data_IF_088157669935
#
_entry.id   IF_088157669935
#
_cell.length_a   1.000
_cell.length_b   1.000
_cell.length_c   1.000
_cell.angle_alpha   90.00
_cell.angle_beta   90.00
_cell.angle_gamma   90.00
#
_symmetry.space_group_name_H-M   'P 1'
#
loop_
_entity.id
_entity.type
_entity.pdbx_description
1 polymer ?
#
# COMPACT_ATOMS: atom_id res chain seq x y z
N UNK A 1 29.57 43.51 -21.85
CA UNK A 1 28.60 43.07 -20.37
C UNK A 1 28.21 42.02 -19.91
N UNK A 2 29.07 41.43 -19.02
CA UNK A 2 28.48 39.88 -19.01
C UNK A 2 27.57 40.25 -18.06
N UNK A 3 26.95 39.13 -18.18
CA UNK A 3 25.34 38.59 -17.44
C UNK A 3 26.04 37.94 -16.73
N UNK A 4 25.69 38.32 -15.71
CA UNK A 4 25.68 36.96 -14.26
C UNK A 4 25.04 36.26 -13.95
N UNK A 5 25.08 34.71 -14.69
CA UNK A 5 24.37 33.90 -13.98
C UNK A 5 24.63 33.62 -12.47
N UNK A 6 23.79 33.87 -11.71
CA UNK A 6 23.54 33.43 -10.51
C UNK A 6 23.25 32.28 -10.18
N UNK A 7 24.52 31.33 -9.97
CA UNK A 7 24.68 29.99 -9.69
C UNK A 7 24.24 29.63 -8.40
N UNK A 8 23.04 29.15 -8.56
CA UNK A 8 21.59 28.87 -7.51
C UNK A 8 22.73 28.04 -6.03
N UNK A 9 22.71 28.09 -5.04
CA UNK A 9 23.59 27.08 -3.99
C UNK A 9 22.48 25.85 -4.26
N UNK A 10 22.68 24.59 -3.79
CA UNK A 10 22.34 23.61 -3.48
C UNK A 10 21.79 23.57 -1.92
N UNK A 11 21.63 24.44 -1.27
CA UNK A 11 21.14 24.56 -0.06
C UNK A 11 19.72 24.87 -0.11
N UNK A 12 19.04 25.45 -1.43
CA UNK A 12 17.55 25.50 -1.77
C UNK A 12 16.57 24.27 -1.84
N UNK A 13 17.74 23.97 -2.68
CA UNK A 13 17.28 22.28 -3.26
C UNK A 13 16.87 21.60 -2.44
N UNK A 14 17.21 21.30 -1.32
CA UNK A 14 17.06 20.09 -0.05
C UNK A 14 15.52 20.64 0.51
N UNK A 15 14.90 21.81 0.57
CA UNK A 15 13.55 22.48 1.05
C UNK A 15 12.73 21.55 0.45
N UNK A 16 12.58 21.49 -1.25
CA UNK A 16 11.50 21.36 -2.16
C UNK A 16 11.61 19.80 -2.02
N UNK A 17 9.85 19.74 -1.50
CA UNK A 17 8.95 18.55 -1.45
C UNK A 17 8.61 18.23 -2.37
N UNK A 18 8.67 16.95 -2.87
CA UNK A 18 8.42 16.37 -3.88
C UNK A 18 6.88 16.11 -4.04
N UNK A 19 6.62 15.49 -3.00
CA UNK A 19 5.08 15.64 -2.79
C UNK A 19 4.23 16.92 -3.33
N UNK A 20 4.67 17.54 -3.26
CA UNK A 20 3.97 19.15 -3.42
C UNK A 20 4.35 19.26 -5.18
N UNK A 21 4.64 18.14 -5.80
CA UNK A 21 4.51 18.60 -7.62
C UNK A 21 4.20 17.33 -8.03
N UNK A 22 4.97 16.13 -7.62
CA UNK A 22 4.39 14.97 -8.05
C UNK A 22 3.31 14.51 -6.72
N UNK A 23 1.94 14.35 -7.14
CA UNK A 23 0.91 14.18 -6.44
C UNK A 23 0.64 12.24 -6.42
N UNK A 24 1.28 11.88 -7.78
CA UNK A 24 1.05 10.28 -7.88
C UNK A 24 2.14 9.61 -7.74
N UNK A 25 2.55 8.31 -7.08
CA UNK A 25 3.80 7.18 -7.48
C UNK A 25 3.67 6.79 -9.04
N UNK A 26 4.92 6.46 -9.75
CA UNK A 26 4.57 5.80 -11.04
C UNK A 26 4.79 4.40 -10.70
N UNK A 27 3.55 3.75 -11.20
CA UNK A 27 3.96 1.88 -11.05
C UNK A 27 3.78 1.36 -12.56
N UNK A 28 3.47 0.27 -12.60
CA UNK A 28 3.23 -0.31 -13.53
C UNK A 28 1.60 -0.69 -13.62
N UNK A 29 1.74 -0.41 -14.93
CA UNK A 29 -0.28 -0.77 -15.78
C UNK A 29 -0.09 -0.33 -17.09
N UNK A 30 -0.69 -1.21 -18.06
CA UNK A 30 -0.97 -0.99 -19.09
C UNK A 30 -2.17 -0.39 -19.72
N UNK A 31 -3.06 -0.08 -18.94
CA UNK A 31 -4.16 0.80 -19.37
C UNK A 31 -4.40 2.26 -18.82
N UNK A 32 -3.61 2.94 -18.15
CA UNK A 32 -3.59 4.46 -17.83
C UNK A 32 -2.12 5.07 -18.41
N UNK A 33 -2.93 6.20 -18.22
CA UNK A 33 -2.49 7.55 -18.48
C UNK A 33 -1.15 8.24 -17.28
N UNK A 34 -0.71 7.26 -16.43
CA UNK A 34 0.29 7.53 -14.77
C UNK A 34 1.56 8.03 -15.05
N UNK A 35 2.29 7.23 -16.33
CA UNK A 35 3.73 7.53 -16.96
C UNK A 35 3.74 8.82 -17.77
N UNK A 36 2.70 9.13 -18.74
CA UNK A 36 2.29 10.58 -19.20
C UNK A 36 1.94 11.48 -17.80
N UNK A 37 0.99 11.42 -16.97
CA UNK A 37 0.97 12.76 -16.04
C UNK A 37 1.99 12.43 -15.13
N UNK A 38 3.04 11.40 -14.51
CA UNK A 38 3.80 11.65 -13.74
C UNK A 38 4.82 12.15 -14.53
N UNK A 39 5.48 11.55 -15.64
CA UNK A 39 6.57 12.52 -16.57
C UNK A 39 6.66 14.07 -16.59
N UNK A 40 5.18 14.35 -16.69
CA UNK A 40 4.86 15.98 -17.20
C UNK A 40 5.24 16.63 -15.40
N UNK A 41 4.44 15.77 -14.38
CA UNK A 41 4.80 16.30 -13.04
C UNK A 41 6.26 16.42 -12.92
N UNK A 42 6.75 15.73 -12.92
CA UNK A 42 8.40 15.65 -12.74
C UNK A 42 8.89 16.77 -13.73
N UNK A 43 8.89 16.54 -14.97
CA UNK A 43 9.72 17.68 -15.79
C UNK A 43 9.17 18.90 -15.14
N UNK A 44 7.76 18.82 -14.83
CA UNK A 44 7.39 20.88 -14.39
C UNK A 44 8.40 20.82 -13.12
N UNK A 45 8.75 19.94 -12.07
CA UNK A 45 9.43 20.25 -11.06
C UNK A 45 11.37 20.02 -11.51
N UNK A 46 11.56 19.38 -12.09
CA UNK A 46 12.92 19.46 -12.31
C UNK A 46 13.01 20.66 -13.12
N UNK A 47 12.19 21.08 -14.58
CA UNK A 47 12.25 22.07 -15.21
C UNK A 47 11.99 23.50 -14.24
N UNK A 48 11.33 23.73 -12.67
CA UNK A 48 11.33 24.68 -11.90
C UNK A 48 12.39 25.18 -11.07
N UNK A 49 13.23 24.32 -11.19
CA UNK A 49 14.94 24.31 -10.69
C UNK A 49 15.89 24.13 -11.25
N UNK A 50 15.52 24.10 -12.51
CA UNK A 50 16.71 24.53 -13.86
C UNK A 50 17.61 23.30 -13.80
N UNK A 51 17.16 21.73 -13.70
CA UNK A 51 17.84 20.81 -13.85
C UNK A 51 17.63 19.70 -14.77
N UNK A 52 17.01 20.07 -15.97
CA UNK A 52 16.87 19.85 -17.21
C UNK A 52 17.70 18.98 -17.67
N UNK A 53 18.87 19.80 -17.74
CA UNK A 53 20.27 19.42 -18.09
C UNK A 53 20.86 18.09 -17.47
N UNK A 54 20.27 17.88 -16.54
CA UNK A 54 20.47 16.33 -16.02
C UNK A 54 20.04 15.26 -16.32
N UNK A 55 19.01 15.10 -16.93
CA UNK A 55 18.44 14.02 -17.76
C UNK A 55 18.20 14.05 -19.21
N UNK A 56 18.20 15.19 -19.55
CA UNK A 56 18.57 15.34 -21.49
C UNK A 56 19.63 15.19 -21.59
N UNK A 57 21.15 14.99 -21.07
CA UNK A 57 22.42 14.63 -21.58
C UNK A 57 23.15 16.26 -21.54
N UNK A 58 22.35 17.32 -21.22
CA UNK A 58 23.28 18.73 -22.15
C UNK A 58 24.16 19.55 -20.99
N UNK A 59 24.03 18.86 -19.86
CA UNK A 59 24.49 19.19 -18.29
C UNK A 59 25.53 17.53 -18.06
N UNK A 60 26.68 17.55 -18.59
CA UNK A 60 27.39 16.90 -18.16
C UNK A 60 28.59 16.53 -16.75
N UNK A 61 29.26 15.36 -16.70
CA UNK A 61 30.45 16.12 -15.58
C UNK A 61 31.67 16.53 -16.52
N UNK A 62 32.44 16.95 -15.73
CA UNK A 62 33.60 17.68 -16.13
C UNK A 62 34.62 16.43 -16.05
N UNK A 63 35.24 16.41 -17.57
CA UNK A 63 36.68 15.08 -17.16
C UNK A 63 37.33 15.30 -16.31
N UNK A 64 37.65 14.14 -15.27
CA UNK A 64 38.99 14.26 -14.32
C UNK A 64 40.26 14.69 -14.67
N UNK A 65 40.25 15.50 -15.96
CA UNK A 65 41.62 15.60 -15.99
C UNK A 65 41.91 17.62 -15.86
N UNK A 66 41.92 17.39 -14.59
CA UNK A 66 42.84 19.06 -14.41
C UNK A 66 43.42 18.40 -12.80
N UNK A 67 45.11 18.93 -13.06
CA UNK A 67 46.16 18.60 -11.84
C UNK A 67 46.01 19.93 -11.46
N UNK A 68 44.97 20.48 -11.13
CA UNK A 68 44.85 21.85 -10.56
C UNK A 68 43.79 22.01 -9.71
N UNK A 69 43.73 21.26 -8.45
CA UNK A 69 42.68 21.63 -7.30
C UNK A 69 41.34 22.12 -7.45
N UNK A 70 40.36 21.69 -8.37
CA UNK A 70 39.19 22.19 -8.52
C UNK A 70 38.48 21.08 -7.97
N UNK A 71 38.52 20.82 -7.33
CA UNK A 71 37.60 19.62 -6.21
C UNK A 71 35.85 19.96 -6.52
N UNK A 72 35.34 21.61 -6.50
CA UNK A 72 33.94 21.84 -5.94
C UNK A 72 33.43 21.94 -7.23
N UNK A 73 33.50 21.74 -8.78
CA UNK A 73 32.60 21.78 -9.71
C UNK A 73 31.99 20.44 -9.95
N UNK A 74 32.91 19.36 -10.18
CA UNK A 74 32.58 17.83 -10.21
C UNK A 74 31.48 17.50 -8.90
N UNK A 75 31.77 17.39 -7.62
CA UNK A 75 31.16 17.23 -5.75
C UNK A 75 29.97 18.52 -6.08
N UNK A 76 29.74 19.38 -6.34
CA UNK A 76 28.36 20.57 -6.96
C UNK A 76 27.74 19.87 -7.93
N UNK A 77 28.13 18.62 -9.09
CA UNK A 77 27.56 18.07 -10.34
C UNK A 77 26.91 16.80 -9.46
N UNK A 78 28.02 16.05 -8.96
CA UNK A 78 27.58 14.81 -8.25
C UNK A 78 26.53 15.19 -6.82
N UNK A 79 26.19 16.05 -6.36
CA UNK A 79 25.60 16.27 -4.84
C UNK A 79 23.98 16.49 -5.99
N UNK A 80 23.92 17.56 -6.69
CA UNK A 80 22.89 17.94 -7.65
C UNK A 80 22.21 16.61 -7.77
N UNK A 81 23.37 15.94 -8.76
CA UNK A 81 22.73 14.41 -9.69
C UNK A 81 21.79 13.66 -8.33
N UNK A 82 22.79 13.61 -7.33
CA UNK A 82 21.62 12.31 -6.14
C UNK A 82 21.14 13.03 -5.98
N UNK A 83 20.50 14.06 -5.66
CA UNK A 83 19.33 15.00 -5.12
C UNK A 83 18.00 14.62 -6.40
N UNK A 84 18.79 14.78 -7.57
CA UNK A 84 17.52 14.48 -8.72
C UNK A 84 17.38 13.42 -8.54
N UNK A 85 18.09 12.21 -8.76
CA UNK A 85 18.08 11.22 -8.42
C UNK A 85 16.90 10.55 -7.23
N UNK A 86 17.35 11.00 -6.29
CA UNK A 86 16.22 10.68 -4.53
C UNK A 86 14.74 11.45 -5.60
N UNK A 87 14.70 12.41 -5.48
CA UNK A 87 13.21 12.86 -6.32
C UNK A 87 12.82 11.89 -7.21
N UNK A 88 13.36 11.39 -8.21
CA UNK A 88 12.89 10.33 -8.89
C UNK A 88 12.49 9.12 -8.24
N UNK A 89 13.44 8.70 -7.61
CA UNK A 89 13.31 7.63 -6.31
C UNK A 89 11.80 7.52 -5.49
N UNK A 90 12.08 9.05 -4.77
CA UNK A 90 10.92 9.16 -4.18
C UNK A 90 9.60 9.05 -4.86
N UNK A 91 9.40 9.47 -5.84
CA UNK A 91 8.01 8.93 -6.18
C UNK A 91 8.03 8.20 -7.31
N UNK A 92 8.41 7.38 -7.27
CA UNK A 92 8.14 5.80 -7.24
C UNK A 92 7.26 4.75 -6.70
N UNK A 93 6.71 4.09 -7.36
CA UNK A 93 6.14 2.65 -6.33
C UNK A 93 7.15 1.95 -6.28
N UNK A 94 6.79 0.86 -4.92
CA UNK A 94 8.23 -0.12 -4.83
C UNK A 94 8.68 -1.07 -5.96
N UNK A 95 7.86 -1.40 -7.03
CA UNK A 95 7.82 -2.78 -8.22
C UNK A 95 8.65 -1.47 -9.29
N UNK A 96 8.53 -0.69 -9.58
CA UNK A 96 8.99 0.91 -10.28
C UNK A 96 10.56 0.60 -9.79
N UNK A 97 10.46 1.09 -8.50
CA UNK A 97 12.16 1.49 -7.89
C UNK A 97 12.58 0.30 -8.02
N UNK A 98 12.41 -0.94 -8.00
CA UNK A 98 13.28 -2.35 -8.06
C UNK A 98 13.76 -2.09 -9.59
N UNK A 99 12.86 -1.98 -10.66
CA UNK A 99 13.59 -2.03 -11.82
C UNK A 99 14.70 -0.90 -12.02
N UNK A 100 14.98 0.23 -11.66
CA UNK A 100 15.66 1.15 -11.01
C UNK A 100 17.08 0.94 -10.92
N UNK A 101 16.90 0.41 -9.81
CA UNK A 101 17.57 0.26 -8.41
C UNK A 101 19.12 -0.35 -9.00
N UNK A 102 20.26 0.59 -8.86
CA UNK A 102 21.28 -0.13 -8.87
C UNK A 102 21.91 1.14 -10.23
N UNK A 103 21.30 2.13 -11.00
CA UNK A 103 21.65 2.57 -11.97
C UNK A 103 22.45 3.89 -11.20
N UNK A 104 23.13 4.34 -11.96
CA UNK A 104 24.50 5.59 -11.10
C UNK A 104 23.58 6.64 -11.10
N UNK A 105 23.14 7.30 -12.24
CA UNK A 105 23.23 8.94 -11.99
C UNK A 105 21.61 8.97 -12.16
N UNK A 106 20.56 10.32 -12.39
CA UNK A 106 19.55 10.38 -12.66
C UNK A 106 19.07 10.11 -13.83
N UNK A 107 20.14 10.92 -14.79
CA UNK A 107 20.10 10.32 -16.48
C UNK A 107 19.63 8.90 -16.65
N UNK A 108 20.20 7.85 -16.05
CA UNK A 108 20.36 6.96 -16.39
C UNK A 108 18.89 6.16 -15.86
N UNK A 109 18.48 6.49 -14.31
CA UNK A 109 17.27 5.97 -14.28
C UNK A 109 15.82 6.66 -15.11
N UNK A 110 15.89 8.24 -15.58
CA UNK A 110 14.94 8.60 -16.27
C UNK A 110 14.99 7.47 -17.84
N UNK A 111 16.31 7.59 -18.03
CA UNK A 111 15.89 6.83 -19.56
C UNK A 111 15.69 5.16 -19.27
N UNK A 112 16.03 4.54 -18.67
CA UNK A 112 15.50 3.59 -18.61
C UNK A 112 13.87 3.19 -17.89
N UNK A 113 13.25 4.23 -17.29
CA UNK A 113 11.99 4.64 -16.96
C UNK A 113 11.50 4.83 -18.46
N UNK A 114 12.09 6.07 -19.22
CA UNK A 114 11.29 6.46 -20.67
C UNK A 114 11.66 5.04 -21.24
N UNK A 115 12.70 3.89 -21.35
CA UNK A 115 12.42 2.43 -22.22
C UNK A 115 11.27 1.58 -21.68
N UNK A 116 10.98 1.34 -19.89
CA UNK A 116 10.70 0.24 -19.72
C UNK A 116 8.82 0.76 -20.00
N UNK A 117 8.75 2.00 -20.07
CA UNK A 117 6.94 2.35 -20.25
C UNK A 117 6.68 2.57 -21.66
N UNK A 118 7.69 2.82 -22.33
CA UNK A 118 8.15 3.01 -23.85
C UNK A 118 7.59 1.03 -24.74
N UNK A 119 8.13 0.44 -24.00
CA UNK A 119 7.83 -1.41 -24.07
C UNK A 119 6.89 -1.77 -23.55
N UNK A 120 6.26 -1.23 -22.61
CA UNK A 120 4.98 -1.52 -22.14
C UNK A 120 4.05 -0.74 -22.90
N UNK A 121 3.93 0.59 -23.71
CA UNK A 121 3.05 1.33 -24.22
C UNK A 121 3.17 0.36 -25.92
N UNK A 122 4.52 -0.33 -26.47
CA UNK A 122 4.92 -1.05 -27.49
C UNK A 122 4.57 -2.85 -27.26
N UNK A 123 4.34 -3.10 -26.41
CA UNK A 123 3.92 -4.53 -26.25
C UNK A 123 2.20 -4.58 -26.83
N UNK A 124 1.56 -5.48 -27.73
CA UNK A 124 0.56 -6.16 -27.40
C UNK A 124 -0.23 -6.18 -26.33
N UNK A 125 -1.28 -5.81 -25.82
CA UNK A 125 -1.49 -6.33 -24.45
C UNK A 125 -1.64 -8.10 -24.22
N UNK A 126 -1.21 -8.63 -23.20
CA UNK A 126 -1.17 -9.93 -22.74
C UNK A 126 -3.13 -10.31 -23.59
N UNK A 127 -2.95 -11.37 -24.41
CA UNK A 127 -4.65 -11.48 -24.69
C UNK A 127 -5.35 -12.35 -23.59
N UNK A 128 -5.72 -11.46 -22.12
CA UNK A 128 -7.00 -11.66 -21.87
C UNK A 128 -7.81 -11.41 -22.86
N UNK A 129 -8.68 -12.41 -22.83
CA UNK A 129 -9.74 -12.71 -23.76
C UNK A 129 -10.99 -10.93 -23.80
N UNK A 130 -11.36 -10.71 -24.63
CA UNK A 130 -11.92 -9.65 -25.13
C UNK A 130 -12.14 -8.33 -24.13
N UNK A 131 -11.51 -7.12 -23.57
CA UNK A 131 -11.46 -6.10 -22.67
C UNK A 131 -12.97 -6.03 -22.31
N UNK A 132 -13.10 -6.14 -21.20
CA UNK A 132 -14.57 -5.73 -20.39
C UNK A 132 -14.74 -4.54 -21.29
N UNK A 133 -15.83 -3.59 -21.76
CA UNK A 133 -16.07 -3.08 -22.30
C UNK A 133 -16.13 -1.92 -21.30
N UNK A 134 -15.57 -0.45 -21.71
CA UNK A 134 -15.49 0.43 -21.04
C UNK A 134 -16.49 0.53 -20.07
N UNK A 135 -16.81 0.16 -18.66
CA UNK A 135 -17.92 0.16 -17.32
C UNK A 135 -18.40 1.90 -17.71
N UNK A 136 -19.12 2.39 -18.50
CA UNK A 136 -19.59 3.77 -17.64
C UNK A 136 -18.83 4.68 -18.24
N UNK A 137 -19.02 5.59 -18.25
CA UNK A 137 -18.54 7.14 -18.43
C UNK A 137 -18.47 7.49 -16.90
N UNK A 138 -17.14 6.92 -16.39
CA UNK A 138 -16.75 7.40 -15.09
C UNK A 138 -16.77 8.52 -14.62
N UNK A 139 -16.79 9.78 -15.43
CA UNK A 139 -17.07 11.02 -15.40
C UNK A 139 -18.61 11.45 -14.81
N UNK A 140 -19.36 10.66 -14.95
CA UNK A 140 -20.73 10.38 -14.21
C UNK A 140 -20.40 10.22 -12.74
N UNK A 141 -20.08 9.75 -12.19
CA UNK A 141 -19.68 9.30 -11.00
C UNK A 141 -18.95 10.08 -10.14
N UNK A 142 -18.04 10.98 -10.47
CA UNK A 142 -16.72 11.84 -9.85
C UNK A 142 -17.73 13.36 -9.29
N UNK A 143 -19.00 13.30 -9.05
CA UNK A 143 -19.72 13.71 -7.92
C UNK A 143 -19.76 12.99 -6.90
N UNK A 144 -20.49 11.79 -6.85
CA UNK A 144 -20.38 11.13 -6.06
C UNK A 144 -19.17 10.28 -4.89
N UNK A 145 -17.82 10.30 -6.39
CA UNK A 145 -17.05 10.11 -5.69
C UNK A 145 -16.62 11.45 -4.74
N UNK A 146 -16.21 12.31 -5.40
CA UNK A 146 -16.01 13.50 -4.24
C UNK A 146 -16.60 13.96 -2.91
N UNK A 147 -18.02 13.49 -3.44
CA UNK A 147 -19.12 13.55 -2.09
C UNK A 147 -18.43 12.11 -0.79
N UNK A 148 -18.30 11.23 -1.09
CA UNK A 148 -17.94 10.14 -0.36
C UNK A 148 -16.32 10.26 0.32
N UNK A 149 -15.51 10.67 -0.51
CA UNK A 149 -14.08 11.38 0.02
C UNK A 149 -14.20 12.36 0.58
N UNK A 150 -15.04 13.23 0.74
CA UNK A 150 -15.30 14.27 1.68
C UNK A 150 -15.95 14.35 2.94
N UNK A 151 -17.10 13.08 3.13
CA UNK A 151 -18.11 12.83 3.91
C UNK A 151 -19.06 13.57 4.11
N UNK A 152 -19.39 14.21 2.99
CA UNK A 152 -20.51 14.82 2.48
C UNK A 152 -22.19 13.90 2.10
N UNK A 153 -22.53 13.95 3.34
CA UNK A 153 -23.68 12.69 3.00
C UNK A 153 -24.88 13.71 2.05
N UNK A 154 -25.03 14.77 2.66
CA UNK A 154 -26.29 15.72 2.29
C UNK A 154 -26.14 15.36 0.55
N UNK A 155 -25.07 15.99 -0.14
CA UNK A 155 -23.90 15.74 -1.84
C UNK A 155 -24.83 14.55 -2.11
N UNK A 156 -24.12 12.86 -1.67
CA UNK A 156 -23.99 12.06 -2.50
C UNK A 156 -25.65 11.28 -2.20
N UNK A 157 -26.60 11.87 -1.03
CA UNK A 157 -28.01 11.53 -0.41
C UNK A 157 -29.03 11.95 -1.99
N UNK A 158 -28.99 13.24 -2.17
CA UNK A 158 -29.63 13.82 -3.48
C UNK A 158 -29.10 13.13 -4.89
N UNK A 159 -27.32 12.46 -5.24
CA UNK A 159 -27.41 11.54 -5.87
C UNK A 159 -27.98 9.93 -5.97
N UNK A 160 -27.99 9.45 -4.99
CA UNK A 160 -28.74 8.31 -4.66
C UNK A 160 -30.41 8.42 -4.69
N UNK A 161 -30.52 9.15 -4.26
CA UNK A 161 -32.34 9.86 -4.34
C UNK A 161 -32.50 9.45 -5.92
N UNK A 162 -31.47 10.23 -6.92
CA UNK A 162 -31.93 10.31 -7.83
C UNK A 162 -31.55 8.96 -9.00
N UNK A 163 -30.20 8.34 -8.34
CA UNK A 163 -30.24 7.34 -9.04
C UNK A 163 -29.71 6.20 -8.27
N UNK A 164 -30.58 5.77 -7.92
CA UNK A 164 -30.64 4.60 -6.54
C UNK A 164 -29.70 3.31 -6.42
N UNK A 165 -29.38 3.31 -8.36
CA UNK A 165 -28.38 2.44 -8.77
C UNK A 165 -27.13 3.00 -8.67
N UNK A 166 -26.61 3.66 -8.20
CA UNK A 166 -25.14 4.48 -8.15
C UNK A 166 -24.48 4.34 -6.67
N UNK A 167 -25.56 3.48 -5.53
CA UNK A 167 -24.93 2.69 -4.82
C UNK A 167 -24.29 1.79 -4.98
N UNK A 168 -24.56 0.66 -5.69
CA UNK A 168 -24.27 -0.34 -6.12
C UNK A 168 -22.66 -0.16 -7.73
N UNK A 169 -22.50 1.06 -7.17
CA UNK A 169 -21.90 1.46 -9.39
C UNK A 169 -20.53 1.24 -8.60
N UNK A 170 -19.73 1.15 -9.59
CA UNK A 170 -17.80 0.90 -9.43
C UNK A 170 -17.76 2.77 -9.96
N UNK A 171 -17.46 3.93 -9.03
CA UNK A 171 -17.03 4.73 -8.83
C UNK A 171 -15.75 5.42 -9.80
N UNK A 172 -14.75 4.39 -9.71
CA UNK A 172 -13.37 4.94 -9.92
C UNK A 172 -12.30 3.83 -10.79
N UNK A 173 -11.47 3.94 -10.78
CA UNK A 173 -10.76 2.54 -11.47
C UNK A 173 -10.33 1.04 -10.91
N UNK A 174 -10.34 1.73 -9.62
CA UNK A 174 -10.29 0.01 -9.01
C UNK A 174 -11.98 -0.41 -8.49
N UNK A 175 -12.81 -0.22 -9.50
CA UNK A 175 -13.94 -0.72 -9.10
C UNK A 175 -14.85 -0.50 -7.80
N UNK A 176 -14.03 0.55 -7.08
CA UNK A 176 -14.68 1.04 -5.49
C UNK A 176 -15.94 1.64 -5.63
N UNK A 177 -16.76 1.37 -4.47
CA UNK A 177 -17.95 1.63 -4.16
C UNK A 177 -17.97 2.91 -3.57
N UNK A 178 -18.97 4.38 -3.40
CA UNK A 178 -19.30 5.14 -2.48
C UNK A 178 -18.55 4.63 -1.45
N UNK A 179 -19.39 3.49 -0.90
CA UNK A 179 -18.76 2.83 0.72
C UNK A 179 -17.46 2.44 0.88
N UNK A 180 -16.38 1.95 -0.20
CA UNK A 180 -15.26 1.56 0.01
C UNK A 180 -14.26 3.17 -0.07
N UNK A 181 -14.31 3.92 -0.80
CA UNK A 181 -14.25 5.53 -0.62
C UNK A 181 -13.95 6.19 0.61
N UNK A 182 -15.66 5.78 1.02
CA UNK A 182 -15.62 6.94 2.14
C UNK A 182 -15.16 6.33 3.47
N UNK A 183 -15.09 4.69 4.04
CA UNK A 183 -14.40 3.66 4.78
C UNK A 183 -12.92 3.97 4.64
N UNK A 184 -12.27 4.09 3.24
CA UNK A 184 -10.71 4.21 3.32
C UNK A 184 -10.32 5.37 3.86
N UNK A 185 -11.07 6.40 3.77
CA UNK A 185 -10.74 8.14 4.05
C UNK A 185 -10.31 7.87 5.76
N UNK A 186 -10.60 7.04 6.75
CA UNK A 186 -11.36 6.95 8.01
C UNK A 186 -11.19 8.27 8.62
N UNK A 187 -12.25 8.84 8.22
CA UNK A 187 -12.52 9.89 8.84
C UNK A 187 -14.27 10.41 8.54
N UNK A 188 -14.83 10.17 7.22
CA UNK A 188 -15.79 10.15 7.15
C UNK A 188 -17.40 9.12 8.30
N UNK A 189 -17.06 9.07 9.11
CA UNK A 189 -17.96 7.96 9.64
C UNK A 189 -19.34 8.36 9.61
N UNK A 190 -19.54 9.86 9.33
CA UNK A 190 -21.09 10.11 9.45
C UNK A 190 -21.89 9.62 8.33
N UNK A 191 -20.89 9.57 7.18
CA UNK A 191 -21.31 9.18 5.70
C UNK A 191 -21.48 7.52 5.57
N UNK A 192 -20.53 6.93 6.16
CA UNK A 192 -20.25 5.25 6.76
C UNK A 192 -21.92 5.20 7.16
N UNK A 193 -21.84 5.75 8.20
CA UNK A 193 -23.81 5.44 9.13
C UNK A 193 -24.61 5.60 8.37
N UNK A 194 -24.93 6.79 7.79
CA UNK A 194 -26.26 7.26 6.75
C UNK A 194 -25.98 5.95 5.60
N UNK A 195 -24.83 5.87 4.89
CA UNK A 195 -25.11 4.97 4.05
C UNK A 195 -24.87 3.43 3.99
N UNK A 196 -24.46 3.02 4.86
CA UNK A 196 -24.90 1.40 5.66
C UNK A 196 -26.58 1.46 6.17
N UNK A 197 -26.58 2.24 6.65
CA UNK A 197 -28.07 2.45 6.88
C UNK A 197 -28.95 2.39 5.58
N UNK A 198 -28.91 3.13 4.84
CA UNK A 198 -29.33 3.31 3.71
C UNK A 198 -29.58 1.77 2.83
N UNK A 199 -27.94 1.12 2.71
CA UNK A 199 -27.82 -0.06 1.95
C UNK A 199 -28.22 -1.53 2.24
N UNK A 200 -29.42 -2.12 1.45
CA UNK A 200 -28.78 -3.22 1.21
C UNK A 200 -28.19 -3.99 1.58
N UNK A 201 -28.69 -5.27 2.72
CA UNK A 201 -27.00 -6.08 3.19
C UNK A 201 -26.70 -6.70 1.92
N UNK A 202 -26.99 -7.05 1.04
CA UNK A 202 -26.57 -7.77 -0.01
C UNK A 202 -25.14 -6.80 -0.70
N UNK A 203 -25.58 -5.85 -1.06
CA UNK A 203 -24.62 -4.55 -1.29
C UNK A 203 -23.33 -4.35 -0.36
N UNK A 204 -23.69 -4.75 0.74
CA UNK A 204 -22.05 -4.54 1.24
C UNK A 204 -20.96 -5.59 1.40
N UNK A 205 -21.41 -6.57 1.14
CA UNK A 205 -20.45 -7.76 0.17
C UNK A 205 -19.98 -7.44 -1.37
N UNK A 206 -20.21 -6.14 -1.62
CA UNK A 206 -19.77 -5.72 -3.26
C UNK A 206 -18.35 -5.48 -3.02
N UNK A 207 -17.21 -6.24 -3.87
CA UNK A 207 -16.20 -5.89 -3.70
C UNK A 207 -15.45 -4.90 -4.79
N UNK A 208 -14.39 -4.70 -4.37
CA UNK A 208 -13.52 -3.77 -5.45
C UNK A 208 -12.26 -4.87 -6.50
N UNK A 209 -11.76 -4.46 -7.69
CA UNK A 209 -11.04 -4.83 -8.32
C UNK A 209 -10.10 -5.70 -7.95
N UNK A 210 -10.04 -5.86 -6.58
CA UNK A 210 -8.66 -7.17 -6.22
C UNK A 210 -9.74 -7.82 -4.72
N UNK A 211 -10.99 -7.63 -5.26
CA UNK A 211 -12.09 -8.50 -4.27
C UNK A 211 -11.71 -8.25 -2.38
N UNK A 212 -11.30 -6.65 -2.55
CA UNK A 212 -10.85 -6.08 -1.52
C UNK A 212 -13.06 -5.59 -1.32
N UNK A 213 -13.60 -6.32 0.41
CA UNK A 213 -15.02 -5.64 0.73
C UNK A 213 -14.76 -4.34 1.59
N UNK A 214 -15.45 -3.21 1.82
CA UNK A 214 -15.35 -2.44 2.46
C UNK A 214 -14.67 -2.36 4.09
N UNK A 215 -14.81 -4.05 4.40
CA UNK A 215 -14.74 -4.27 5.52
C UNK A 215 -12.77 -4.46 5.91
N UNK A 216 -12.78 -5.11 4.61
CA UNK A 216 -11.31 -5.47 4.43
C UNK A 216 -10.69 -3.82 4.48
N UNK A 217 -11.22 -2.68 3.50
CA UNK A 217 -10.73 -1.63 3.35
C UNK A 217 -10.62 -1.32 4.73
N UNK A 218 -11.52 -1.19 5.75
CA UNK A 218 -11.16 -0.39 7.29
C UNK A 218 -10.56 -1.40 7.96
N UNK A 219 -9.83 -2.61 7.79
CA UNK A 219 -8.84 -3.30 7.97
C UNK A 219 -7.59 -2.31 7.77
N UNK A 220 -7.46 -2.89 6.48
CA UNK A 220 -5.87 -1.66 5.87
C UNK A 220 -5.73 -0.31 6.34
N UNK A 221 -6.83 0.59 6.54
CA UNK A 221 -6.63 1.95 7.02
C UNK A 221 -6.74 1.74 8.50
N UNK A 222 -6.98 0.93 9.81
CA UNK A 222 -7.61 0.85 10.58
C UNK A 222 -8.76 1.46 11.41
N UNK A 223 -9.44 1.61 10.19
CA UNK A 223 -10.85 2.53 10.59
C UNK A 223 -12.10 1.86 11.24
N UNK A 224 -11.76 1.22 12.93
CA UNK A 224 -12.22 0.81 13.27
C UNK A 224 -13.89 1.02 13.69
N UNK A 225 -14.33 2.39 13.38
CA UNK A 225 -15.64 3.23 13.78
C UNK A 225 -16.54 2.46 12.59
N UNK A 226 -15.90 2.78 11.43
CA UNK A 226 -16.65 2.02 10.14
C UNK A 226 -16.36 0.56 10.10
N UNK A 227 -15.81 -0.09 11.02
CA UNK A 227 -15.87 -1.51 10.92
C UNK A 227 -16.51 -2.09 12.04
N UNK A 228 -16.80 -1.48 13.24
CA UNK A 228 -17.83 -1.75 13.54
C UNK A 228 -19.71 -1.53 13.44
N UNK A 229 -19.76 -0.64 12.68
CA UNK A 229 -21.11 0.11 11.47
C UNK A 229 -21.46 -1.21 10.61
N UNK A 230 -20.28 -2.27 9.87
CA UNK A 230 -19.97 -3.34 9.15
C UNK A 230 -20.84 -3.88 9.70
N UNK A 231 -19.72 -4.67 10.54
CA UNK A 231 -19.73 -5.56 11.26
C UNK A 231 -21.61 -5.81 12.03
N UNK A 232 -21.75 -4.47 12.44
CA UNK A 232 -22.96 -5.01 13.63
C UNK A 232 -24.44 -5.06 12.00
N UNK A 233 -24.12 -4.82 10.94
CA UNK A 233 -24.88 -4.58 10.05
C UNK A 233 -25.10 -6.28 9.28
N UNK A 234 -23.79 -6.58 8.96
CA UNK A 234 -23.91 -7.75 8.30
C UNK A 234 -22.40 -8.40 9.03
N UNK A 235 -22.73 -9.49 9.87
CA UNK A 235 -21.26 -9.69 10.89
C UNK A 235 -20.43 -10.57 9.68
N UNK A 236 -21.26 -11.45 8.53
CA UNK A 236 -20.61 -12.14 7.64
C UNK A 236 -19.66 -11.64 7.01
N UNK A 237 -19.60 -10.39 6.90
CA UNK A 237 -18.31 -9.68 6.00
C UNK A 237 -17.02 -10.57 6.95
N UNK A 238 -16.82 -10.66 7.95
CA UNK A 238 -15.72 -11.19 8.64
C UNK A 238 -14.92 -12.13 8.19
N UNK A 239 -15.41 -12.65 7.18
CA UNK A 239 -15.38 -14.46 6.71
C UNK A 239 -15.59 -14.53 5.64
N UNK A 240 -15.44 -13.25 4.76
CA UNK A 240 -15.33 -12.95 2.95
C UNK A 240 -13.87 -12.47 3.18
N UNK A 241 -13.24 -13.48 2.18
CA UNK A 241 -11.67 -12.62 2.07
C UNK A 241 -11.96 -11.85 0.54
N UNK A 242 -10.51 -11.79 0.54
CA UNK A 242 -10.47 -11.06 -0.69
C UNK A 242 -9.65 -12.16 -1.92
N UNK A 243 -9.10 -11.88 -3.50
CA UNK A 243 -8.90 -12.24 -4.35
C UNK A 243 -7.48 -13.19 -3.84
N UNK A 244 -6.69 -12.43 -3.12
CA UNK A 244 -5.88 -13.34 -2.01
C UNK A 244 -5.87 -13.90 -1.29
N UNK A 245 -6.97 -14.46 -0.62
CA UNK A 245 -7.44 -15.19 -0.12
C UNK A 245 -7.58 -14.86 1.46
N UNK A 246 -7.08 -13.40 1.57
CA UNK A 246 -7.20 -12.64 3.61
C UNK A 246 -8.26 -12.19 3.87
N UNK A 247 -8.64 -12.85 5.15
CA UNK A 247 -9.67 -12.21 5.58
C UNK A 247 -9.48 -11.03 6.24
N UNK A 248 -10.10 -9.99 6.74
CA UNK A 248 -10.31 -9.04 7.28
C UNK A 248 -8.95 -8.59 8.16
N UNK A 249 -9.27 -9.65 9.29
CA UNK A 249 -8.55 -10.06 10.36
C UNK A 249 -6.69 -9.99 9.97
N UNK A 250 -6.36 -10.87 8.83
CA UNK A 250 -4.82 -11.00 8.48
C UNK A 250 -4.76 -9.45 8.02
N UNK A 251 -5.49 -8.78 7.04
CA UNK A 251 -5.04 -7.50 6.19
C UNK A 251 -5.17 -6.44 7.82
N UNK A 252 -5.69 -6.61 9.08
CA UNK A 252 -5.22 -5.52 9.90
C UNK A 252 -3.82 -6.04 10.63
N UNK A 253 -3.36 -7.39 10.88
CA UNK A 253 -2.14 -7.59 10.87
C UNK A 253 -1.22 -7.07 9.88
N UNK A 254 -1.54 -7.18 8.23
CA UNK A 254 -0.63 -7.30 7.56
C UNK A 254 -0.17 -5.42 7.53
N UNK A 255 -1.07 -4.58 7.71
CA UNK A 255 -1.09 -3.01 7.99
C UNK A 255 -0.70 -2.60 8.84
N UNK A 256 -0.51 -3.67 9.93
CA UNK A 256 -0.03 -3.22 11.90
C UNK A 256 -0.78 -2.46 12.42
N UNK A 257 -2.57 -2.46 12.17
CA UNK A 257 -2.96 -2.31 13.04
C UNK A 257 -3.49 -2.48 14.10
N UNK A 258 -3.53 -2.45 15.43
CA UNK A 258 -2.94 -3.29 16.31
C UNK A 258 -4.53 -3.29 17.18
N UNK A 259 -4.86 -2.11 16.83
CA UNK A 259 -6.24 -1.74 17.70
C UNK A 259 -7.41 -2.39 17.29
N UNK A 260 -7.44 -2.28 15.81
CA UNK A 260 -8.76 -3.24 15.15
C UNK A 260 -8.24 -4.38 14.86
N UNK A 261 -6.79 -5.13 14.61
CA UNK A 261 -6.74 -6.56 15.09
C UNK A 261 -7.26 -7.16 16.16
N UNK A 262 -7.31 -6.68 17.26
CA UNK A 262 -7.64 -6.93 18.78
C UNK A 262 -9.08 -6.67 18.64
N UNK A 263 -9.70 -5.75 17.80
CA UNK A 263 -11.36 -5.62 17.74
C UNK A 263 -11.75 -6.88 16.67
N UNK A 264 -11.02 -7.15 16.00
CA UNK A 264 -11.14 -8.60 14.74
C UNK A 264 -11.30 -9.86 15.74
N UNK A 265 -10.43 -10.05 15.83
CA UNK A 265 -10.04 -11.16 17.29
C UNK A 265 -11.30 -11.45 17.66
N UNK A 266 -11.57 -10.50 18.90
CA UNK A 266 -12.56 -9.99 19.48
C UNK A 266 -14.37 -10.62 18.85
N UNK A 267 -14.36 -10.16 17.76
CA UNK A 267 -15.70 -10.25 17.22
C UNK A 267 -15.57 -11.28 16.19
N UNK A 268 -14.86 -12.01 15.51
CA UNK A 268 -14.94 -12.96 14.43
C UNK A 268 -14.71 -14.62 15.61
N UNK A 269 -16.15 -14.75 15.15
CA UNK A 269 -16.26 -16.20 16.03
C UNK A 269 -15.37 -17.40 15.22
N UNK A 270 -14.70 -18.71 15.60
CA UNK A 270 -14.15 -18.98 15.42
C UNK A 270 -14.78 -20.97 14.35
N UNK A 271 -16.38 -20.84 15.05
CA UNK A 271 -17.30 -22.06 15.58
C UNK A 271 -17.69 -22.09 13.93
N UNK A 272 -17.47 -21.22 12.83
CA UNK A 272 -19.22 -21.15 11.80
C UNK A 272 -18.47 -22.03 10.49
N UNK A 273 -17.55 -22.98 10.78
CA UNK A 273 -16.76 -24.07 9.68
C UNK A 273 -16.16 -23.47 8.81
N UNK A 274 -15.98 -21.93 8.53
CA UNK A 274 -15.03 -20.78 8.10
C UNK A 274 -14.24 -20.32 9.21
N UNK A 275 -13.15 -21.17 9.82
CA UNK A 275 -12.54 -20.23 10.71
C UNK A 275 -11.03 -19.53 10.09
N UNK A 276 -10.88 -18.26 10.15
CA UNK A 276 -9.92 -17.62 9.50
C UNK A 276 -8.60 -17.65 10.25
N UNK A 277 -8.64 -18.19 11.49
CA UNK A 277 -7.74 -18.46 12.68
C UNK A 277 -6.81 -20.25 12.43
N UNK A 278 -7.60 -21.14 11.19
CA UNK A 278 -6.86 -22.44 11.07
C UNK A 278 -6.47 -22.69 10.07
N UNK A 279 -5.93 -23.37 9.47
CA UNK A 279 -5.20 -24.16 8.34
C UNK A 279 -4.03 -22.68 7.91
N UNK A 280 -4.02 -23.08 6.61
CA UNK A 280 -3.42 -21.46 5.82
C UNK A 280 -3.21 -20.23 5.94
N UNK A 281 -4.87 -19.93 6.31
CA UNK A 281 -5.32 -18.52 7.07
C UNK A 281 -4.93 -18.20 8.32
N UNK A 282 -4.14 -19.25 8.75
CA UNK A 282 -4.34 -18.65 10.56
C UNK A 282 -2.79 -18.77 10.66
N UNK A 283 -2.03 -19.61 9.72
CA UNK A 283 -0.96 -19.73 9.77
C UNK A 283 -0.19 -18.47 9.11
N UNK A 284 -0.62 -17.80 8.22
CA UNK A 284 -0.31 -16.94 7.75
C UNK A 284 -1.00 -15.62 8.84
N UNK A 285 -1.64 -15.64 9.48
CA UNK A 285 -2.02 -15.00 10.79
C UNK A 285 -1.10 -14.61 11.75
N UNK A 286 -0.50 -15.75 12.09
CA UNK A 286 0.68 -16.11 12.99
C UNK A 286 1.75 -15.33 12.45
N UNK A 287 2.25 -15.74 11.21
CA UNK A 287 3.55 -15.28 10.71
C UNK A 287 3.56 -13.51 10.67
N UNK A 288 2.48 -13.24 10.06
CA UNK A 288 2.40 -11.72 10.48
C UNK A 288 2.17 -10.69 11.44
N UNK A 289 1.61 -11.43 12.57
CA UNK A 289 2.03 -11.32 14.23
C UNK A 289 3.26 -11.28 14.70
N UNK A 290 4.00 -12.19 14.61
CA UNK A 290 5.36 -12.62 14.89
C UNK A 290 6.35 -11.45 13.70
N UNK A 291 5.60 -11.38 12.75
CA UNK A 291 6.72 -10.06 12.05
C UNK A 291 6.55 -8.50 12.53
N UNK A 292 4.79 -8.40 13.08
CA UNK A 292 4.81 -7.30 13.81
C UNK A 292 5.27 -6.87 14.94
N UNK A 293 6.02 -8.28 15.65
CA UNK A 293 5.83 -7.80 17.19
C UNK A 293 5.13 -8.29 17.80
N UNK A 294 3.84 -8.95 17.43
CA UNK A 294 2.53 -9.11 18.14
C UNK A 294 2.56 -10.41 19.81
N UNK A 295 3.83 -10.24 20.11
CA UNK A 295 4.13 -11.85 20.43
C UNK A 295 3.17 -11.78 21.68
N UNK A 296 1.94 -11.25 22.42
CA UNK A 296 1.21 -11.51 22.92
C UNK A 296 -0.13 -11.68 21.93
N UNK A 297 -0.58 -11.45 21.08
CA UNK A 297 -1.38 -12.58 19.85
C UNK A 297 -0.89 -13.29 19.23
N UNK A 298 0.24 -13.42 18.89
CA UNK A 298 1.19 -14.90 18.82
C UNK A 298 0.81 -16.12 19.52
N UNK A 299 1.07 -15.69 21.10
CA UNK A 299 1.23 -16.41 22.26
C UNK A 299 -0.03 -16.95 21.93
N UNK A 300 -1.36 -16.05 22.20
CA UNK A 300 -2.63 -16.79 21.91
C UNK A 300 -3.37 -17.29 21.24
N UNK A 301 -2.86 -16.93 20.25
CA UNK A 301 -3.21 -17.91 18.77
C UNK A 301 -2.49 -19.37 18.90
N UNK A 302 -0.78 -19.21 19.14
CA UNK A 302 -0.88 -20.99 19.06
C UNK A 302 -1.52 -21.75 20.33
N UNK A 303 -1.42 -21.02 21.27
CA UNK A 303 -2.46 -21.82 22.64
C UNK A 303 -3.63 -21.99 22.39
N UNK A 304 -4.44 -21.38 21.31
CA UNK A 304 -6.17 -21.78 20.80
C UNK A 304 -5.70 -22.57 19.73
N UNK A 305 -4.76 -22.45 19.14
CA UNK A 305 -4.97 -23.59 17.88
C UNK A 305 -3.15 -23.87 17.74
N UNK A 306 -2.84 -24.87 18.49
CA UNK A 306 -1.49 -25.65 18.46
C UNK A 306 -1.18 -26.12 16.90
N UNK A 307 -1.55 -26.60 16.49
CA UNK A 307 -1.30 -27.38 15.18
C UNK A 307 -0.76 -25.86 14.08
N UNK A 308 -0.73 -24.64 14.91
CA UNK A 308 0.19 -23.75 13.69
C UNK A 308 1.13 -23.88 13.96
N UNK A 309 1.81 -24.17 15.01
CA UNK A 309 3.02 -23.91 15.39
C UNK A 309 4.18 -24.98 14.47
N UNK A 310 2.95 -26.36 13.97
CA UNK A 310 3.54 -27.53 13.90
C UNK A 310 3.59 -27.26 12.38
N UNK A 311 3.03 -26.41 11.83
CA UNK A 311 2.59 -26.90 10.25
C UNK A 311 4.10 -25.91 9.68
N UNK A 312 4.70 -26.80 8.56
CA UNK A 312 5.70 -26.45 8.06
C UNK A 312 5.58 -26.50 6.75
N UNK A 313 5.38 -25.34 5.95
CA UNK A 313 4.84 -24.96 4.62
C UNK A 313 6.09 -25.23 3.47
N UNK A 314 5.71 -25.78 2.49
CA UNK A 314 6.91 -26.34 1.81
C UNK A 314 7.82 -25.52 1.02
N UNK A 315 7.14 -24.06 0.83
CA UNK A 315 7.44 -23.05 -0.18
C UNK A 315 7.96 -21.76 1.15
N UNK A 316 7.44 -22.06 2.36
CA UNK A 316 7.43 -20.68 3.24
C UNK A 316 8.11 -21.19 4.80
N UNK A 317 8.50 -20.39 5.79
CA UNK A 317 9.27 -20.61 7.04
C UNK A 317 8.10 -21.14 7.87
N UNK A 318 8.36 -22.26 8.56
CA UNK A 318 7.52 -22.29 9.90
C UNK A 318 7.41 -21.65 10.91
N UNK A 319 6.68 -21.10 11.95
CA UNK A 319 6.43 -19.80 12.87
C UNK A 319 7.45 -19.89 13.65
N UNK A 320 8.21 -21.31 13.76
CA UNK A 320 9.96 -21.12 14.91
C UNK A 320 10.64 -20.68 14.27
N UNK A 321 10.85 -20.85 13.03
CA UNK A 321 11.93 -20.39 11.62
C UNK A 321 12.03 -18.98 11.37
N UNK A 322 10.68 -18.04 11.47
CA UNK A 322 10.51 -16.47 11.54
C UNK A 322 10.54 -16.27 13.09
N UNK A 323 10.16 -16.72 14.06
CA UNK A 323 10.75 -16.23 15.27
C UNK A 323 12.48 -16.38 15.68
N UNK A 324 13.03 -17.22 15.56
CA UNK A 324 14.58 -17.64 15.20
C UNK A 324 15.43 -16.91 14.35
N UNK A 325 14.62 -16.58 13.09
CA UNK A 325 15.48 -15.58 12.19
C UNK A 325 15.21 -14.03 13.22
N UNK A 326 14.61 -13.61 13.81
CA UNK A 326 14.18 -11.96 14.14
C UNK A 326 15.46 -11.95 15.60
N UNK A 327 17.04 -11.55 14.79
CA UNK A 327 17.78 -11.25 15.70
C UNK A 327 16.90 -9.81 17.15
N UNK A 328 16.17 -9.14 16.78
CA UNK A 328 15.74 -8.55 17.83
C UNK A 328 15.31 -9.27 19.01
N UNK A 329 14.96 -10.15 18.89
CA UNK A 329 14.70 -11.05 19.91
C UNK A 329 15.58 -11.97 20.94
N UNK A 330 16.75 -11.98 20.40
CA UNK A 330 17.65 -12.61 20.82
C UNK A 330 18.96 -11.65 21.52
N UNK A 331 19.00 -10.37 20.95
CA UNK A 331 19.69 -9.63 21.49
C UNK A 331 19.67 -8.57 22.52
N UNK A 332 18.64 -8.88 22.90
CA UNK A 332 18.46 -8.43 24.71
C UNK A 332 18.91 -9.43 25.70
N UNK A 333 20.41 -9.59 25.58
CA UNK A 333 21.03 -10.21 26.67
C UNK A 333 20.82 -9.39 27.53
N UNK A 334 19.81 -9.69 28.28
CA UNK A 334 19.95 -9.70 29.95
C UNK A 334 18.24 -9.91 30.71
N UNK A 335 18.16 -10.62 30.90
CA UNK A 335 17.01 -11.73 31.49
C UNK A 335 16.07 -12.38 30.82
N UNK A 336 16.54 -13.81 30.54
CA UNK A 336 15.85 -14.87 30.08
C UNK A 336 15.48 -15.53 31.64
N UNK A 337 13.59 -15.27 31.40
CA UNK A 337 12.66 -16.28 32.61
C UNK A 337 11.46 -16.74 31.82
N UNK A 338 11.75 -16.38 30.89
CA UNK A 338 10.14 -16.41 29.69
C UNK A 338 10.14 -18.01 28.89
N UNK A 339 11.23 -18.41 28.53
CA UNK A 339 11.74 -19.74 27.93
C UNK A 339 11.58 -20.92 28.68
N UNK A 340 11.59 -20.83 30.08
CA UNK A 340 11.63 -22.04 30.79
C UNK A 340 10.38 -22.55 31.16
N UNK A 341 9.06 -21.32 30.95
CA UNK A 341 7.51 -21.72 30.85
C UNK A 341 7.05 -22.30 29.79
N UNK A 342 7.98 -22.25 28.30
CA UNK A 342 7.52 -22.60 27.03
C UNK A 342 7.91 -23.87 26.91
N UNK A 343 8.94 -24.68 27.63
CA UNK A 343 9.41 -25.76 27.50
C UNK A 343 9.02 -26.54 28.41
N UNK A 344 8.72 -26.18 29.42
CA UNK A 344 7.74 -26.94 30.24
C UNK A 344 6.58 -27.46 30.47
N UNK A 345 6.18 -26.52 29.41
CA UNK A 345 4.47 -26.81 29.28
C UNK A 345 4.53 -28.18 27.83
N UNK A 346 5.44 -27.76 27.27
CA UNK A 346 5.13 -29.38 26.00
C UNK A 346 5.96 -30.30 26.59
N UNK A 347 6.61 -30.51 27.71
CA UNK A 347 6.70 -32.24 27.77
C UNK A 347 5.59 -32.70 28.80
N UNK A 348 4.51 -32.07 29.28
CA UNK A 348 3.21 -32.39 30.01
C UNK A 348 2.32 -32.94 28.85
N UNK A 349 2.37 -32.63 27.66
CA UNK A 349 1.58 -32.72 26.34
C UNK A 349 2.34 -34.10 26.19
N UNK A 350 3.96 -34.75 26.23
CA UNK A 350 4.48 -36.03 25.73
C UNK A 350 4.00 -37.42 26.30
N UNK A 351 3.73 -36.51 27.75
CA UNK A 351 3.33 -38.32 28.49
C UNK A 351 1.70 -38.41 29.12
N UNK A 352 1.04 -37.92 27.94
CA UNK A 352 -0.64 -38.37 28.51
C UNK A 352 -1.10 -38.64 27.43
#
# INVERSE_FOLDING_TARGET
MASSNVRQQPHFLSTVNVANFVSTKLYFNDTSNNYVAWKEQMLCLIGSQGLLGFIDGTNEPTPETAADGTTSENDLWRRTDMLLKGWILCSLNDDVIYAVLGLKTSRDVWLELEDIFRRISDSDPPNYGPDPAPKGDLKEYVPLHRAALRGNWEAAKRILDRNPGAMAASIDVNESTALHIAVGTGKAVHFVKKLVAAMPEELLAVTDDVGDTALIIAAAVGNRAAATILVSKKPDLLYIPNDLGCFPVQIAAVYAQRDMLQYMISVTRDDLGVNPYAGRAGLTLLHLVIEADYFDIALDLVKKYPDLARINPPDDRSALEKISAKKSVFVSERRFNFWERFIASCESCLNS
#
